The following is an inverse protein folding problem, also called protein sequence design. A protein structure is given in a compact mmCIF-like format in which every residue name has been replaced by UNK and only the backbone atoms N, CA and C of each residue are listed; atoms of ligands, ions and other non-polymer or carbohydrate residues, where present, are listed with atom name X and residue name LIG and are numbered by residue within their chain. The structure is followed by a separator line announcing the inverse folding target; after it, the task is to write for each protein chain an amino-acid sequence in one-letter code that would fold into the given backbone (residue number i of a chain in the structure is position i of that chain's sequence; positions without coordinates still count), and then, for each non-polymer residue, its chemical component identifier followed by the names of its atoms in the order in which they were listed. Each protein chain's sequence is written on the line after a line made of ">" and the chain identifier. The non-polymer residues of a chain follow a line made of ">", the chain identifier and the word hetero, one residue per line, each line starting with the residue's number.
data_IF_526875826108
#
_entry.id   IF_526875826108
#
_cell.length_a   1.000
_cell.length_b   1.000
_cell.length_c   1.000
_cell.angle_alpha   90.00
_cell.angle_beta   90.00
_cell.angle_gamma   90.00
#
_symmetry.space_group_name_H-M   'P 1'
#
loop_
_entity.id
_entity.type
_entity.pdbx_description
1 polymer ?
#
# COMPACT_ATOMS: atom_id res chain seq x y z
N UNK A 1 9.17 -27.26 -10.05
CA UNK A 1 8.47 -26.01 -8.89
C UNK A 1 8.56 -26.64 -7.90
N UNK A 2 9.66 -26.54 -7.24
CA UNK A 2 9.99 -26.73 -5.71
C UNK A 2 10.49 -26.18 -4.19
N UNK A 3 11.45 -25.03 -5.12
CA UNK A 3 12.11 -24.29 -4.38
C UNK A 3 10.98 -23.37 -3.36
N UNK A 4 10.13 -23.13 -3.57
CA UNK A 4 9.18 -21.85 -2.87
C UNK A 4 9.04 -23.18 -1.43
N UNK A 5 8.80 -24.18 -1.58
CA UNK A 5 8.55 -25.28 -0.36
C UNK A 5 9.80 -25.73 0.27
N UNK A 6 11.09 -25.82 -0.06
CA UNK A 6 12.24 -26.00 0.23
C UNK A 6 12.75 -24.48 1.20
N UNK A 7 12.49 -23.26 0.68
CA UNK A 7 12.68 -22.01 0.94
C UNK A 7 11.73 -21.58 1.98
N UNK A 8 10.43 -22.13 2.26
CA UNK A 8 9.96 -21.94 3.00
C UNK A 8 10.47 -23.11 4.61
N UNK A 9 10.68 -24.25 4.78
CA UNK A 9 11.17 -24.80 5.20
C UNK A 9 12.36 -24.85 6.62
N UNK A 10 13.46 -24.20 5.01
CA UNK A 10 14.52 -23.50 5.72
C UNK A 10 14.40 -22.16 6.36
N UNK A 11 13.48 -21.12 6.15
CA UNK A 11 12.89 -20.53 6.74
C UNK A 11 12.34 -20.83 8.11
N UNK A 12 11.28 -21.65 8.23
CA UNK A 12 10.57 -22.42 9.34
C UNK A 12 11.93 -22.95 10.49
N UNK A 13 12.89 -23.73 9.96
CA UNK A 13 13.94 -24.32 10.81
C UNK A 13 14.56 -23.07 11.43
N UNK A 14 14.99 -22.07 10.85
CA UNK A 14 15.58 -20.88 11.45
C UNK A 14 14.86 -20.14 12.17
N UNK A 15 13.93 -20.12 12.02
CA UNK A 15 12.79 -19.56 12.82
C UNK A 15 12.68 -20.10 14.22
N UNK A 16 12.24 -21.52 14.32
CA UNK A 16 12.47 -22.54 15.05
C UNK A 16 13.95 -22.53 16.39
N UNK A 17 15.04 -22.56 15.03
CA UNK A 17 16.47 -22.77 15.94
C UNK A 17 16.63 -21.15 16.87
N UNK A 18 15.98 -20.08 16.03
CA UNK A 18 15.96 -18.51 16.77
C UNK A 18 15.27 -18.30 18.13
N UNK A 19 13.91 -19.01 17.95
CA UNK A 19 12.76 -18.74 19.11
C UNK A 19 13.58 -19.96 20.33
N UNK A 20 14.39 -21.48 19.88
CA UNK A 20 14.57 -22.12 20.69
C UNK A 20 15.95 -21.58 21.59
N UNK A 21 16.81 -20.93 20.74
CA UNK A 21 18.02 -20.13 21.45
C UNK A 21 17.64 -18.97 22.11
N UNK A 22 16.89 -18.34 22.49
CA UNK A 22 16.37 -17.09 22.81
C UNK A 22 15.06 -17.48 23.70
N UNK A 23 15.21 -18.67 24.10
CA UNK A 23 13.90 -18.99 25.34
C UNK A 23 14.05 -18.02 26.89
N UNK A 24 14.91 -17.28 26.52
CA UNK A 24 15.38 -16.80 27.95
C UNK A 24 14.79 -15.99 28.91
N UNK A 25 14.00 -15.73 29.64
CA UNK A 25 12.67 -14.38 30.48
C UNK A 25 13.74 -13.29 30.39
N UNK A 26 12.95 -12.13 29.83
CA UNK A 26 13.90 -10.73 30.15
C UNK A 26 12.82 -9.99 30.40
N UNK A 27 13.04 -9.07 31.36
CA UNK A 27 12.37 -7.97 31.74
C UNK A 27 12.47 -6.80 31.01
N UNK A 28 11.32 -6.65 30.33
CA UNK A 28 10.95 -5.29 29.45
C UNK A 28 10.46 -4.23 30.02
N UNK A 29 11.29 -3.44 30.09
CA UNK A 29 10.57 -1.81 30.63
C UNK A 29 10.07 -1.11 29.51
N UNK A 30 8.87 -0.45 29.91
CA UNK A 30 8.48 0.45 28.49
C UNK A 30 8.06 1.69 28.77
N UNK A 31 8.15 3.34 28.85
CA UNK A 31 7.43 3.58 29.57
C UNK A 31 7.44 3.82 31.18
N UNK A 32 6.24 3.61 31.96
CA UNK A 32 6.50 3.22 33.37
C UNK A 32 5.85 1.95 33.24
N UNK A 33 5.71 1.00 32.54
CA UNK A 33 5.45 -0.28 32.72
C UNK A 33 6.65 -0.90 32.46
N UNK A 34 6.72 -2.03 33.18
CA UNK A 34 7.76 -3.82 33.22
C UNK A 34 6.75 -4.55 33.03
N UNK A 35 7.29 -5.36 32.38
CA UNK A 35 6.95 -7.51 32.06
C UNK A 35 8.15 -7.74 31.71
N UNK A 36 7.80 -9.34 32.28
CA UNK A 36 8.51 -10.34 31.83
C UNK A 36 7.95 -11.36 30.65
N UNK A 37 8.93 -11.50 29.85
CA UNK A 37 8.33 -12.12 28.47
C UNK A 37 10.19 -12.51 27.61
N UNK A 38 9.48 -13.93 27.39
CA UNK A 38 10.73 -14.90 26.60
C UNK A 38 11.71 -13.64 25.35
N UNK A 39 12.59 -13.23 25.39
CA UNK A 39 13.37 -12.78 24.16
C UNK A 39 13.20 -13.02 22.73
N UNK A 40 12.80 -13.90 22.46
CA UNK A 40 12.06 -14.42 21.18
C UNK A 40 11.05 -13.64 20.79
N UNK A 41 10.08 -13.69 21.65
CA UNK A 41 8.97 -12.99 21.66
C UNK A 41 9.65 -11.50 21.54
N UNK A 42 10.03 -10.33 22.60
CA UNK A 42 10.44 -9.36 22.70
C UNK A 42 11.44 -8.86 20.71
N UNK A 43 11.99 -9.85 20.31
CA UNK A 43 12.23 -9.53 18.84
C UNK A 43 11.92 -9.58 17.56
N UNK A 44 10.86 -10.76 18.02
CA UNK A 44 9.54 -11.02 16.62
C UNK A 44 8.70 -9.67 16.74
N UNK A 45 8.22 -9.71 18.36
CA UNK A 45 6.94 -8.49 18.43
C UNK A 45 7.71 -7.04 18.01
N UNK A 46 8.86 -6.80 18.06
CA UNK A 46 9.69 -5.63 17.72
C UNK A 46 9.45 -5.18 16.39
N UNK A 47 10.15 -6.51 15.66
CA UNK A 47 10.33 -6.30 13.69
C UNK A 47 8.70 -6.03 13.25
N UNK A 48 7.50 -7.10 14.47
CA UNK A 48 6.74 -6.63 13.69
C UNK A 48 5.80 -5.24 13.86
N UNK A 49 5.90 -4.76 15.21
CA UNK A 49 6.10 -3.34 15.70
C UNK A 49 6.51 -2.02 14.61
N UNK A 50 7.68 -2.06 14.24
CA UNK A 50 8.15 -1.75 13.02
C UNK A 50 7.35 -1.67 11.87
N UNK A 51 7.53 -2.74 11.58
CA UNK A 51 6.79 -3.17 9.97
C UNK A 51 5.66 -2.44 9.89
N UNK A 52 4.51 -2.39 11.27
CA UNK A 52 3.44 -1.99 11.03
C UNK A 52 3.35 -0.28 11.45
N UNK A 53 4.60 0.12 12.05
CA UNK A 53 5.28 1.71 12.20
C UNK A 53 5.17 2.32 10.82
N UNK A 54 6.37 1.19 10.08
CA UNK A 54 6.91 2.16 8.86
C UNK A 54 5.50 2.35 8.03
N UNK A 55 4.18 0.79 8.08
CA UNK A 55 3.07 1.25 6.96
C UNK A 55 2.35 2.44 7.64
N UNK A 56 2.44 2.89 9.03
CA UNK A 56 1.56 3.98 9.48
C UNK A 56 1.88 5.12 9.05
N UNK A 57 3.15 5.04 8.72
CA UNK A 57 4.16 6.47 8.48
C UNK A 57 4.15 6.86 7.16
N UNK A 58 3.35 5.69 6.04
CA UNK A 58 3.30 5.65 4.60
C UNK A 58 1.86 6.58 4.45
N UNK A 59 1.09 5.13 5.13
CA UNK A 59 -0.11 6.39 5.34
C UNK A 59 -1.27 7.55 4.19
N UNK A 60 -0.53 8.58 5.09
CA UNK A 60 -0.69 10.06 5.21
C UNK A 60 -0.32 10.22 3.65
N UNK A 61 0.58 9.47 3.01
CA UNK A 61 1.34 9.85 1.85
C UNK A 61 0.33 9.61 0.69
N UNK A 62 0.26 7.98 0.52
CA UNK A 62 -0.63 7.33 -0.35
C UNK A 62 -2.15 7.97 -0.04
N UNK A 63 -2.84 8.39 1.01
CA UNK A 63 -4.12 8.87 0.83
C UNK A 63 -4.14 10.27 0.07
N UNK A 64 -2.85 11.00 0.66
CA UNK A 64 -3.32 12.47 -0.56
C UNK A 64 -2.86 12.31 -1.74
N UNK A 65 -2.05 10.98 -2.42
CA UNK A 65 -2.09 10.73 -3.44
C UNK A 65 -3.29 10.04 -4.45
N UNK A 66 -3.90 9.34 -3.66
CA UNK A 66 -5.16 8.90 -3.79
C UNK A 66 -6.46 9.66 -4.39
N UNK A 67 -6.43 10.49 -3.40
CA UNK A 67 -7.29 11.63 -3.62
C UNK A 67 -6.73 12.36 -4.52
N UNK A 68 -5.81 12.87 -5.02
CA UNK A 68 -4.92 13.90 -6.52
C UNK A 68 -5.46 12.77 -7.56
N UNK A 69 -5.37 11.58 -7.60
CA UNK A 69 -5.24 10.90 -8.75
C UNK A 69 -6.99 10.62 -9.02
N UNK A 70 -8.00 10.39 -7.38
CA UNK A 70 -9.30 10.85 -7.82
C UNK A 70 -9.79 12.00 -8.42
N UNK A 71 -9.05 13.52 -8.56
CA UNK A 71 -9.30 14.78 -8.77
C UNK A 71 -8.81 14.42 -10.69
N UNK A 72 -7.78 14.18 -10.89
CA UNK A 72 -7.48 13.99 -12.38
C UNK A 72 -7.96 13.16 -12.95
N UNK A 73 -8.43 12.01 -12.21
CA UNK A 73 -9.70 11.06 -13.11
C UNK A 73 -10.95 11.55 -13.25
N UNK A 74 -11.47 12.67 -12.88
CA UNK A 74 -12.84 13.32 -13.42
C UNK A 74 -12.10 14.62 -13.95
N UNK A 75 -11.35 14.91 -14.05
CA UNK A 75 -10.76 16.57 -14.87
C UNK A 75 -10.50 15.94 -16.00
N UNK A 76 -9.70 14.76 -16.20
CA UNK A 76 -9.88 13.75 -17.05
C UNK A 76 -10.96 13.20 -17.76
N UNK A 77 -12.23 13.50 -17.14
CA UNK A 77 -13.69 12.84 -17.65
C UNK A 77 -14.51 13.90 -18.24
N UNK A 78 -14.41 15.09 -17.35
CA UNK A 78 -14.99 16.67 -18.01
C UNK A 78 -13.98 17.32 -19.64
N UNK A 79 -12.84 17.23 -19.28
CA UNK A 79 -12.20 17.23 -20.83
C UNK A 79 -12.83 16.69 -22.09
N UNK A 80 -12.58 15.05 -21.65
CA UNK A 80 -13.26 14.04 -23.07
C UNK A 80 -14.52 14.32 -23.51
N UNK A 81 -15.37 14.93 -22.46
CA UNK A 81 -17.08 15.20 -22.84
C UNK A 81 -17.02 16.79 -23.31
N UNK A 82 -16.38 17.61 -22.87
CA UNK A 82 -16.32 18.77 -23.99
C UNK A 82 -15.98 18.57 -25.22
N UNK A 83 -14.31 17.56 -25.48
CA UNK A 83 -13.63 17.50 -26.91
C UNK A 83 -14.96 16.51 -27.64
N UNK A 84 -15.90 15.97 -27.09
CA UNK A 84 -16.57 15.21 -27.29
C UNK A 84 -18.06 16.12 -28.14
N UNK A 85 -18.23 16.95 -27.25
CA UNK A 85 -19.51 18.23 -27.40
C UNK A 85 -19.09 19.02 -28.58
N UNK A 86 -17.92 19.42 -28.53
CA UNK A 86 -17.08 20.64 -29.40
C UNK A 86 -16.75 19.54 -30.76
N UNK A 87 -16.84 18.73 -30.91
CA UNK A 87 -16.53 18.02 -32.19
C UNK A 87 -17.75 17.82 -32.83
N UNK A 88 -19.19 17.18 -31.78
CA UNK A 88 -20.07 17.25 -32.21
C UNK A 88 -20.98 18.01 -33.20
N UNK A 89 -20.76 19.37 -32.26
CA UNK A 89 -20.77 20.99 -32.53
C UNK A 89 -20.44 21.26 -34.20
N UNK A 90 -19.22 21.28 -34.04
CA UNK A 90 -18.19 21.58 -35.23
C UNK A 90 -18.78 20.65 -36.89
N UNK A 91 -19.02 19.36 -36.55
CA UNK A 91 -19.76 18.35 -37.12
C UNK A 91 -21.09 18.87 -38.05
N UNK A 92 -22.22 19.10 -36.84
CA UNK A 92 -23.24 19.91 -37.28
C UNK A 92 -23.40 21.38 -38.02
N UNK A 93 -22.54 22.39 -37.45
CA UNK A 93 -21.65 23.32 -38.33
C UNK A 93 -21.54 22.74 -39.82
N UNK A 94 -20.74 22.38 -39.94
CA UNK A 94 -20.08 21.77 -41.51
C UNK A 94 -21.15 21.13 -42.18
N UNK A 95 -22.19 20.41 -41.39
CA UNK A 95 -23.12 19.61 -42.29
C UNK A 95 -23.96 20.72 -42.74
N UNK A 96 -24.15 21.80 -41.73
CA UNK A 96 -25.16 22.69 -42.03
C UNK A 96 -24.71 23.66 -43.76
N UNK A 97 -23.51 24.14 -43.60
CA UNK A 97 -23.29 24.54 -44.49
C UNK A 97 -23.16 24.26 -45.76
N UNK A 98 -23.28 22.58 -45.81
CA UNK A 98 -23.15 21.99 -47.47
C UNK A 98 -24.37 21.88 -47.20
N UNK A 99 -25.47 22.37 -47.24
CA UNK A 99 -27.27 22.44 -47.58
C UNK A 99 -27.37 23.64 -47.90
N UNK A 100 -26.32 25.33 -47.93
CA UNK A 100 -27.10 26.06 -48.31
C UNK A 100 -26.27 26.24 -49.25
N UNK A 101 -25.53 25.28 -50.03
CA UNK A 101 -24.94 25.87 -51.26
C UNK A 101 -25.40 24.70 -52.53
#
# INVERSE_FOLDING_TARGET
>A
MRVPLVVVILVALVVGIFAFQNQEIVTVKFLNTAWMTSKSYVIIGSVVAGFVAGILVMLPGTFKRWRKAKGLEKEVGTLRRELETIRKTAQEASSRDGEEE
#
